data_IF_997315983021
#
_entry.id   IF_997315983021
#
_cell.length_a   1.000
_cell.length_b   1.000
_cell.length_c   1.000
_cell.angle_alpha   90.00
_cell.angle_beta   90.00
_cell.angle_gamma   90.00
#
_symmetry.space_group_name_H-M   'P 1'
#
loop_
_entity.id
_entity.type
_entity.pdbx_description
1 polymer ?
#
# COMPACT_ATOMS: atom_id res chain seq x y z
N UNK A 1 4.03 -28.40 27.06
CA UNK A 1 2.93 -29.24 25.65
C UNK A 1 2.94 -28.29 24.44
N UNK A 2 3.42 -28.61 23.87
CA UNK A 2 3.32 -28.04 22.43
C UNK A 2 2.29 -28.38 21.85
N UNK A 3 1.23 -27.50 20.98
CA UNK A 3 0.15 -27.80 20.31
C UNK A 3 0.68 -27.52 19.04
N UNK A 4 0.66 -29.06 18.21
CA UNK A 4 0.53 -29.69 17.27
C UNK A 4 -0.38 -28.66 16.65
N UNK A 5 -0.77 -27.90 16.05
CA UNK A 5 -2.42 -27.73 15.23
C UNK A 5 -2.11 -28.37 14.16
N UNK A 6 -2.50 -29.84 13.92
CA UNK A 6 -2.77 -30.48 12.68
C UNK A 6 -3.39 -29.44 11.45
N UNK A 7 -2.33 -28.97 10.35
CA UNK A 7 -3.37 -28.02 9.65
C UNK A 7 -4.01 -29.18 8.64
N UNK A 8 -5.28 -29.10 8.50
CA UNK A 8 -5.82 -30.01 7.75
C UNK A 8 -5.95 -29.58 6.19
N UNK A 9 -5.59 -30.15 5.40
CA UNK A 9 -5.59 -29.60 4.10
C UNK A 9 -6.89 -29.47 3.46
N UNK A 10 -7.29 -28.63 3.88
CA UNK A 10 -8.62 -28.14 2.95
C UNK A 10 -8.21 -27.10 1.89
N UNK A 11 -8.50 -27.64 0.82
CA UNK A 11 -8.61 -26.92 -0.91
C UNK A 11 -8.23 -25.20 -0.41
N UNK A 12 -7.60 -24.91 -0.73
CA UNK A 12 -7.60 -23.51 -0.66
C UNK A 12 -8.34 -22.91 -1.41
N UNK A 13 -9.55 -22.48 -1.09
CA UNK A 13 -10.33 -21.93 -2.26
C UNK A 13 -9.32 -20.44 -2.61
N UNK A 14 -9.25 -20.00 -3.90
CA UNK A 14 -8.94 -18.76 -4.15
C UNK A 14 -8.99 -17.58 -3.38
N UNK A 15 -8.55 -17.03 -2.64
CA UNK A 15 -9.15 -16.19 -2.00
C UNK A 15 -10.04 -15.09 -2.45
N UNK A 16 -11.16 -15.01 -2.64
CA UNK A 16 -12.24 -14.07 -2.84
C UNK A 16 -11.96 -12.71 -2.87
N UNK A 17 -11.36 -12.53 -3.65
CA UNK A 17 -10.61 -10.90 -4.00
C UNK A 17 -12.09 -10.13 -4.22
N UNK A 18 -12.77 -9.16 -3.00
CA UNK A 18 -14.02 -8.72 -3.17
C UNK A 18 -13.67 -7.47 -4.28
N UNK A 19 -14.71 -7.45 -5.27
CA UNK A 19 -14.74 -5.95 -5.75
C UNK A 19 -15.13 -4.88 -5.00
N UNK A 20 -14.10 -3.40 -5.22
CA UNK A 20 -14.20 -2.52 -4.36
C UNK A 20 -15.28 -1.29 -4.73
N UNK A 21 -16.51 -1.83 -4.12
CA UNK A 21 -17.93 -0.33 -4.85
C UNK A 21 -17.62 0.67 -4.07
N UNK A 22 -18.62 1.59 -4.32
CA UNK A 22 -18.99 2.95 -3.85
C UNK A 22 -19.37 3.01 -2.48
N UNK A 23 -20.01 1.86 -1.86
CA UNK A 23 -20.34 1.88 -0.35
C UNK A 23 -18.96 1.54 1.03
N UNK A 24 -18.08 0.32 -0.23
CA UNK A 24 -17.08 0.23 0.85
C UNK A 24 -16.07 1.69 0.49
N UNK A 25 -15.60 2.23 -0.77
CA UNK A 25 -15.34 3.41 -0.45
C UNK A 25 -15.19 4.30 0.56
N UNK A 26 -16.83 4.76 0.83
CA UNK A 26 -17.46 5.91 1.25
C UNK A 26 -17.03 5.16 2.58
N UNK A 27 -17.35 3.87 3.24
CA UNK A 27 -16.67 3.40 4.18
C UNK A 27 -15.58 3.47 5.13
N UNK A 28 -14.45 3.78 3.83
CA UNK A 28 -13.46 3.79 4.70
C UNK A 28 -12.63 5.67 4.90
N UNK A 29 -13.76 6.75 4.16
CA UNK A 29 -13.69 7.89 4.54
C UNK A 29 -13.95 8.31 6.32
N UNK A 30 -15.66 7.69 6.18
CA UNK A 30 -16.53 7.61 7.64
C UNK A 30 -15.99 6.83 8.24
N UNK A 31 -14.91 5.96 8.37
CA UNK A 31 -14.34 5.26 9.06
C UNK A 31 -13.02 5.68 9.65
N UNK A 32 -12.36 6.85 8.82
CA UNK A 32 -11.02 7.56 9.13
C UNK A 32 -10.16 6.46 8.84
N UNK A 33 -10.35 4.98 8.22
CA UNK A 33 -9.52 4.48 7.90
C UNK A 33 -8.07 4.76 6.32
N UNK A 34 -7.26 4.25 6.83
CA UNK A 34 -6.53 4.54 5.88
C UNK A 34 -6.02 2.95 5.15
N UNK A 35 -5.75 3.11 3.68
CA UNK A 35 -5.63 2.51 2.60
C UNK A 35 -4.49 2.78 1.68
N UNK A 36 -4.08 1.49 1.35
CA UNK A 36 -3.33 1.18 0.55
C UNK A 36 -3.53 1.12 -0.91
N UNK A 37 -3.22 1.67 -1.97
CA UNK A 37 -3.94 1.40 -3.68
C UNK A 37 -2.12 0.92 -4.17
N UNK A 38 -1.97 -0.57 -4.37
CA UNK A 38 -0.72 -0.70 -5.44
C UNK A 38 -1.17 -1.33 -7.01
N UNK A 39 -0.29 0.23 -7.28
CA UNK A 39 -0.54 0.02 -9.17
C UNK A 39 0.63 -0.41 -9.77
N UNK A 40 0.13 -1.55 -10.14
CA UNK A 40 0.75 -2.76 -10.84
C UNK A 40 2.01 -3.41 -9.82
N UNK A 41 1.58 -3.83 -8.96
CA UNK A 41 3.07 -4.84 -8.59
C UNK A 41 2.58 -6.08 -8.65
N UNK A 42 4.21 -6.24 -9.72
CA UNK A 42 4.61 -7.40 -9.99
C UNK A 42 4.87 -8.87 -9.38
N UNK A 43 5.10 -8.51 -8.41
CA UNK A 43 5.84 -9.36 -7.54
C UNK A 43 5.27 -9.93 -6.55
N UNK A 44 4.21 -11.41 -6.44
CA UNK A 44 4.18 -11.65 -5.05
C UNK A 44 4.52 -11.73 -3.52
N UNK A 45 5.84 -11.86 -3.90
CA UNK A 45 6.74 -11.76 -2.43
C UNK A 45 6.49 -10.22 -2.03
N UNK A 46 6.71 -9.17 -2.79
CA UNK A 46 5.80 -7.88 -2.53
C UNK A 46 4.52 -7.47 -1.76
N UNK A 47 3.49 -8.31 -2.70
CA UNK A 47 2.35 -8.10 -1.82
C UNK A 47 2.63 -8.84 -1.04
N UNK A 48 2.77 -9.98 -0.35
CA UNK A 48 2.82 -10.48 0.60
C UNK A 48 3.45 -9.58 1.69
N UNK A 49 4.60 -9.36 1.49
CA UNK A 49 5.58 -7.86 2.48
C UNK A 49 4.48 -7.17 2.87
N UNK A 50 4.26 -6.48 2.06
CA UNK A 50 3.17 -5.24 2.10
C UNK A 50 2.30 -5.28 2.86
N UNK A 51 1.32 -6.46 2.57
CA UNK A 51 0.53 -6.62 3.77
C UNK A 51 0.68 -7.04 4.73
N UNK A 52 1.91 -7.38 5.21
CA UNK A 52 2.57 -7.67 6.35
C UNK A 52 2.60 -6.74 7.29
N UNK A 53 3.39 -5.28 6.38
CA UNK A 53 3.90 -4.48 6.71
C UNK A 53 2.32 -3.59 6.93
N UNK A 54 1.61 -3.56 6.61
CA UNK A 54 -0.08 -3.39 6.96
C UNK A 54 -0.70 -3.45 7.63
N UNK A 55 -0.49 -4.93 7.73
CA UNK A 55 -1.34 -5.32 9.19
C UNK A 55 -0.30 -5.32 10.37
N UNK A 56 1.00 -4.91 10.79
CA UNK A 56 1.60 -4.43 11.61
C UNK A 56 1.77 -2.84 11.98
N UNK A 57 0.87 -2.26 11.26
CA UNK A 57 0.93 -0.59 11.07
C UNK A 57 -0.74 -0.69 11.26
N UNK A 58 -1.90 -1.56 11.31
CA UNK A 58 -3.11 -1.58 11.83
C UNK A 58 -3.94 -0.68 10.53
N UNK A 59 -3.07 -1.08 9.59
CA UNK A 59 -3.68 -0.47 7.92
C UNK A 59 -4.59 -2.01 7.60
N UNK A 60 -6.13 -2.03 7.33
CA UNK A 60 -6.84 -2.72 7.04
C UNK A 60 -7.25 -3.27 5.93
N UNK A 61 -7.13 -2.19 5.02
CA UNK A 61 -7.04 -2.07 3.45
C UNK A 61 -6.42 -1.71 2.76
N UNK A 62 -6.29 -2.75 1.62
CA UNK A 62 -5.48 -2.77 0.39
C UNK A 62 -6.31 -2.68 -1.05
N UNK A 63 -6.21 -2.10 -1.75
CA UNK A 63 -6.50 -2.27 -3.18
C UNK A 63 -5.91 -2.59 -4.55
N UNK A 64 -5.90 -3.33 -4.97
CA UNK A 64 -5.00 -3.86 -6.34
C UNK A 64 -6.18 -3.49 -7.32
N UNK A 65 -5.34 -3.02 -8.56
CA UNK A 65 -6.12 -3.05 -10.05
C UNK A 65 -6.61 -4.59 -10.06
N UNK A 66 -7.41 -4.85 -11.18
CA UNK A 66 -7.86 -5.60 -12.25
C UNK A 66 -6.85 -5.55 -13.31
N UNK A 67 -5.56 -6.06 -13.17
CA UNK A 67 -4.51 -5.52 -14.46
C UNK A 67 -3.22 -6.51 -14.76
N UNK A 68 -2.94 -6.92 -16.05
CA UNK A 68 -2.28 -8.03 -16.41
C UNK A 68 -1.00 -7.77 -15.61
N UNK A 69 -0.49 -6.73 -15.16
CA UNK A 69 0.91 -6.56 -14.47
C UNK A 69 0.69 -6.07 -13.12
N UNK A 70 -0.53 -6.76 -12.45
CA UNK A 70 -0.52 -6.79 -11.29
C UNK A 70 -0.32 -8.32 -10.38
N UNK A 71 0.46 -8.77 -9.92
CA UNK A 71 0.18 -9.69 -9.02
C UNK A 71 -1.08 -10.05 -8.40
N UNK A 72 -1.44 -11.62 -8.86
CA UNK A 72 -2.66 -11.91 -7.67
C UNK A 72 -2.05 -12.43 -6.44
N UNK A 73 -3.04 -12.91 -5.81
CA UNK A 73 -2.64 -13.61 -4.44
C UNK A 73 -2.20 -14.96 -4.31
N UNK A 74 -1.44 -15.29 -4.07
CA UNK A 74 -0.96 -16.41 -4.21
C UNK A 74 -0.11 -17.33 -2.96
N UNK A 75 0.49 -18.24 -2.91
CA UNK A 75 0.40 -19.19 -1.89
C UNK A 75 2.36 -19.01 -1.85
N UNK A 76 2.14 -17.63 -2.38
CA UNK A 76 4.02 -17.40 -2.13
C UNK A 76 3.55 -16.05 -1.05
N UNK A 77 2.35 -14.94 -1.92
CA UNK A 77 2.18 -13.97 -1.19
C UNK A 77 1.60 -14.03 0.87
N UNK A 78 1.20 -15.42 0.85
CA UNK A 78 0.81 -15.32 1.64
C UNK A 78 1.80 -15.92 2.83
N UNK A 79 3.00 -16.56 2.19
CA UNK A 79 3.91 -16.90 3.32
C UNK A 79 4.84 -15.98 3.61
N UNK A 80 4.70 -14.97 2.94
CA UNK A 80 5.51 -13.91 2.92
C UNK A 80 4.86 -12.85 3.88
N UNK A 81 3.53 -13.01 3.75
CA UNK A 81 2.80 -12.37 4.87
C UNK A 81 2.49 -12.33 6.04
N UNK A 82 2.86 -13.79 6.78
CA UNK A 82 2.97 -14.61 7.87
C UNK A 82 2.25 -14.36 8.77
N UNK A 83 0.45 -14.42 8.30
CA UNK A 83 -0.55 -14.24 8.72
C UNK A 83 -1.09 -12.98 8.99
N UNK A 84 -0.48 -12.01 8.26
CA UNK A 84 -0.74 -11.03 7.64
C UNK A 84 -2.18 -10.34 7.19
N UNK A 85 -2.46 -11.80 6.00
CA UNK A 85 -3.47 -11.77 5.29
C UNK A 85 -4.76 -11.81 5.92
N UNK A 86 -4.77 -12.21 7.40
CA UNK A 86 -6.10 -12.29 8.09
C UNK A 86 -6.73 -11.18 9.18
N UNK A 87 -5.54 -9.88 8.84
CA UNK A 87 -5.69 -8.61 9.64
C UNK A 87 -6.42 -7.69 8.29
N UNK A 88 -6.11 -8.13 7.29
CA UNK A 88 -6.00 -6.84 5.85
C UNK A 88 -6.91 -7.82 4.78
N UNK A 89 -8.10 -6.62 4.45
CA UNK A 89 -8.73 -6.68 3.30
C UNK A 89 -8.19 -6.21 2.15
N UNK A 90 -8.38 -7.06 0.89
CA UNK A 90 -7.47 -6.42 -0.54
C UNK A 90 -9.33 -6.54 -0.89
N UNK A 91 -9.08 -5.52 -1.51
CA UNK A 91 -10.19 -5.37 -2.38
C UNK A 91 -9.35 -5.43 -4.24
N UNK A 92 -10.32 -5.44 -5.21
CA UNK A 92 -9.53 -5.02 -6.36
C UNK A 92 -10.50 -3.92 -7.16
N UNK A 93 -10.35 -2.82 -7.83
CA UNK A 93 -10.73 -2.23 -8.69
C UNK A 93 -10.69 -2.70 -10.11
N UNK A 94 -12.03 -2.23 -11.13
CA UNK A 94 -11.55 -2.35 -12.63
C UNK A 94 -10.87 -1.02 -12.93
N UNK A 95 -10.73 0.45 -12.20
CA UNK A 95 -10.18 1.06 -12.97
C UNK A 95 -9.34 2.34 -11.52
N UNK A 96 -8.25 2.28 -11.73
CA UNK A 96 -7.67 2.93 -10.57
C UNK A 96 -7.74 4.80 -10.68
N UNK A 97 -8.29 5.12 -11.83
CA UNK A 97 -8.49 6.71 -11.64
C UNK A 97 -9.99 6.75 -11.15
N UNK A 98 -11.02 6.27 -11.94
CA UNK A 98 -12.24 6.24 -11.14
C UNK A 98 -12.28 6.02 -9.16
N UNK A 99 -11.46 5.11 -9.16
CA UNK A 99 -11.44 5.26 -7.94
C UNK A 99 -10.41 6.53 -6.98
N UNK A 100 -9.76 6.94 -7.70
CA UNK A 100 -9.23 8.33 -7.37
C UNK A 100 -10.11 9.59 -7.27
N UNK A 101 -10.91 9.33 -8.42
CA UNK A 101 -12.12 10.86 -8.44
C UNK A 101 -12.52 10.40 -7.34
N UNK A 102 -13.30 8.64 -7.59
CA UNK A 102 -14.23 8.88 -6.01
C UNK A 102 -13.97 9.29 -4.65
N UNK A 103 -12.68 9.23 -4.25
CA UNK A 103 -12.01 9.72 -3.04
C UNK A 103 -11.79 10.80 -3.09
N UNK A 104 -11.65 11.72 -3.99
CA UNK A 104 -11.46 13.16 -3.89
C UNK A 104 -12.36 13.95 -2.84
N UNK A 105 -11.41 14.64 -2.04
CA UNK A 105 -11.69 15.65 -1.16
C UNK A 105 -12.33 14.64 0.26
N UNK A 106 -12.36 13.62 0.54
CA UNK A 106 -12.75 12.52 1.24
C UNK A 106 -11.19 12.03 2.04
N UNK A 107 -10.68 11.24 1.37
CA UNK A 107 -9.06 11.06 1.55
C UNK A 107 -8.00 12.11 0.76
N UNK A 108 -6.91 11.97 1.32
CA UNK A 108 -5.44 12.43 1.47
C UNK A 108 -5.24 11.42 0.30
N UNK A 109 -5.12 11.77 -1.05
CA UNK A 109 -4.68 10.87 -1.95
C UNK A 109 -2.64 11.12 -2.45
N UNK A 110 -2.19 10.10 -1.68
CA UNK A 110 -0.63 10.46 -1.57
C UNK A 110 0.30 9.39 -2.43
N UNK A 111 0.70 9.84 -3.59
CA UNK A 111 1.45 9.16 -4.29
C UNK A 111 2.74 9.08 -3.80
N UNK A 112 3.73 7.83 -3.83
CA UNK A 112 5.08 8.07 -4.15
C UNK A 112 5.86 7.86 -5.19
N UNK A 113 6.91 8.94 -5.16
CA UNK A 113 8.04 9.46 -6.62
C UNK A 113 9.31 10.06 -6.06
N UNK A 114 10.15 9.20 -7.00
CA UNK A 114 11.50 9.66 -6.76
C UNK A 114 11.64 11.37 -6.88
N UNK A 115 10.81 11.76 -7.76
CA UNK A 115 10.91 13.32 -8.00
C UNK A 115 10.03 14.09 -7.33
N UNK A 116 9.41 14.06 -6.35
CA UNK A 116 8.77 14.53 -5.44
C UNK A 116 9.61 15.48 -4.56
N UNK A 117 8.91 16.78 -4.21
CA UNK A 117 10.07 17.81 -3.54
C UNK A 117 9.79 17.56 -2.05
N UNK A 118 8.41 17.02 -1.34
CA UNK A 118 7.72 16.78 -0.24
C UNK A 118 8.31 15.39 0.22
N UNK A 119 9.42 15.27 1.64
CA UNK A 119 10.14 14.40 2.33
C UNK A 119 8.43 13.54 2.63
N UNK A 120 8.74 12.04 2.70
CA UNK A 120 8.03 11.21 3.39
C UNK A 120 7.51 11.62 4.61
N UNK A 121 8.35 12.64 5.77
CA UNK A 121 7.77 12.78 6.45
C UNK A 121 6.61 13.69 7.30
N UNK A 122 6.20 14.21 6.23
CA UNK A 122 4.88 15.20 6.29
C UNK A 122 3.55 14.51 5.88
N UNK A 123 3.45 13.03 5.95
CA UNK A 123 2.61 12.40 5.76
C UNK A 123 1.67 12.16 6.94
N UNK A 124 1.88 12.13 8.06
CA UNK A 124 1.08 12.21 9.06
C UNK A 124 0.43 13.41 9.24
N UNK A 125 0.59 14.46 9.01
CA UNK A 125 0.65 16.55 9.10
C UNK A 125 -0.44 16.41 8.59
N UNK A 126 -0.44 15.81 6.68
CA UNK A 126 -1.30 15.52 5.87
C UNK A 126 -2.85 14.98 5.99
N UNK A 127 -2.45 13.87 7.27
CA UNK A 127 -3.34 12.99 7.26
C UNK A 127 -4.42 12.90 8.38
N UNK A 128 -4.35 14.13 9.42
CA UNK A 128 -4.49 14.44 10.56
C UNK A 128 -6.10 14.87 10.88
N UNK A 129 -6.55 15.37 9.62
CA UNK A 129 -8.10 15.42 9.69
C UNK A 129 -9.36 14.56 8.26
N UNK A 130 -8.24 13.71 7.14
CA UNK A 130 -8.94 12.71 6.29
C UNK A 130 -7.80 11.68 6.58
N UNK A 131 -8.60 10.57 6.48
CA UNK A 131 -7.69 9.51 6.08
C UNK A 131 -7.19 9.20 4.63
N UNK A 132 -5.79 8.58 4.79
CA UNK A 132 -4.71 8.70 3.35
C UNK A 132 -5.38 7.47 2.75
N UNK A 133 -5.32 7.80 1.22
CA UNK A 133 -4.85 6.44 0.17
C UNK A 133 -3.52 6.91 -0.11
N UNK A 134 -2.70 6.07 0.35
CA UNK A 134 -1.45 5.64 -0.05
C UNK A 134 -1.09 4.89 -1.16
N UNK A 135 -0.66 5.59 -2.43
CA UNK A 135 -0.32 4.87 -3.67
C UNK A 135 1.02 4.35 -4.05
N UNK A 136 1.15 3.15 -4.14
CA UNK A 136 2.23 2.46 -4.52
C UNK A 136 2.62 1.99 -5.98
N UNK A 137 3.70 2.87 -6.43
CA UNK A 137 3.83 2.56 -7.75
C UNK A 137 4.71 0.78 -7.96
N UNK A 138 4.58 0.40 -9.43
CA UNK A 138 5.04 -0.36 -9.89
C UNK A 138 6.98 -0.03 -9.50
N UNK A 139 7.79 -1.12 -9.60
CA UNK A 139 9.12 -1.04 -9.22
C UNK A 139 9.99 -0.75 -9.80
N UNK A 140 9.69 -0.72 -11.39
CA UNK A 140 10.70 -0.42 -12.58
C UNK A 140 10.31 1.48 -12.71
N UNK A 141 8.87 1.57 -12.93
CA UNK A 141 7.88 2.71 -13.47
C UNK A 141 7.75 3.35 -12.38
N UNK A 142 7.75 3.04 -11.30
CA UNK A 142 6.54 3.95 -10.40
C UNK A 142 5.03 3.81 -10.40
N UNK A 143 4.40 5.12 -10.40
CA UNK A 143 2.89 5.59 -10.54
C UNK A 143 3.00 6.13 -11.70
N UNK A 144 1.84 5.63 -12.56
CA UNK A 144 1.51 6.16 -13.59
C UNK A 144 1.08 7.34 -13.66
N UNK A 145 1.45 8.26 -15.02
CA UNK A 145 1.68 9.41 -14.91
C UNK A 145 0.08 10.06 -14.69
N UNK A 146 -0.93 9.47 -15.45
CA UNK A 146 -2.37 9.66 -14.85
C UNK A 146 -2.61 9.41 -13.30
N UNK A 147 -2.07 8.90 -12.94
CA UNK A 147 -2.24 8.38 -11.06
C UNK A 147 -1.94 9.30 -10.56
N UNK A 148 -0.16 10.04 -10.76
CA UNK A 148 0.40 10.87 -10.38
C UNK A 148 -0.32 12.38 -11.04
N UNK A 149 -0.99 13.12 -11.57
CA UNK A 149 -1.89 14.09 -12.18
C UNK A 149 -3.37 13.41 -11.27
N UNK A 150 -3.59 13.02 -10.25
CA UNK A 150 -4.76 12.80 -9.52
C UNK A 150 -4.32 12.59 -8.16
N UNK A 151 -3.11 12.54 -7.59
CA UNK A 151 -2.61 12.69 -6.25
C UNK A 151 -2.85 14.23 -6.13
N UNK A 152 -3.15 14.14 -4.73
CA UNK A 152 -3.44 15.64 -4.03
C UNK A 152 -1.70 15.73 -3.51
N UNK A 153 -1.03 14.82 -2.95
CA UNK A 153 0.38 14.97 -2.79
C UNK A 153 1.25 14.38 -3.44
N UNK A 154 2.61 14.74 -3.86
CA UNK A 154 3.66 13.57 -3.96
C UNK A 154 4.74 13.28 -2.85
N UNK A 155 5.16 12.47 -2.23
CA UNK A 155 6.08 12.10 -1.47
C UNK A 155 7.65 11.51 -1.55
N UNK A 156 8.57 11.83 -1.34
CA UNK A 156 9.83 11.02 -1.12
C UNK A 156 10.08 10.89 -0.18
N UNK A 157 10.64 9.09 -0.24
CA UNK A 157 12.16 8.56 0.36
C UNK A 157 13.16 9.18 0.67
N UNK A 158 13.57 10.29 1.32
CA UNK A 158 15.03 10.97 1.18
C UNK A 158 16.11 9.46 0.93
N UNK A 159 17.07 10.40 0.03
CA UNK A 159 18.12 8.75 -0.17
C UNK A 159 19.38 9.83 0.87
N UNK A 160 19.79 8.81 1.57
CA UNK A 160 21.23 9.17 2.42
C UNK A 160 22.53 9.11 1.69
N UNK A 161 22.52 8.25 1.04
CA UNK A 161 23.74 7.23 0.72
C UNK A 161 24.73 7.97 -0.44
N UNK A 162 23.81 9.42 -0.85
CA UNK A 162 24.63 10.29 -2.19
C UNK A 162 25.99 11.15 -0.75
N UNK A 163 27.09 10.88 -1.88
CA UNK A 163 28.14 11.80 -1.80
C UNK A 163 28.16 12.58 -2.88
N UNK A 164 28.18 13.80 -2.87
CA UNK A 164 28.28 14.90 -4.14
C UNK A 164 29.02 14.50 -5.13
N UNK A 165 28.90 14.12 -5.92
CA UNK A 165 29.41 13.89 -7.35
C UNK A 165 29.82 12.65 -7.69
N UNK A 166 29.02 11.68 -7.06
CA UNK A 166 29.22 10.08 -7.18
C UNK A 166 27.85 9.45 -7.58
N UNK A 167 27.81 8.49 -8.17
CA UNK A 167 26.60 7.57 -8.93
C UNK A 167 25.84 7.21 -7.44
N UNK A 168 24.69 7.08 -7.06
CA UNK A 168 24.16 6.23 -6.41
C UNK A 168 24.24 4.45 -6.39
N UNK A 169 25.11 3.91 -5.86
CA UNK A 169 24.80 1.86 -5.64
C UNK A 169 23.53 1.50 -5.80
N UNK A 170 22.17 2.51 -5.55
CA UNK A 170 20.92 1.93 -5.41
C UNK A 170 20.45 3.45 -5.91
N UNK A 171 19.47 2.95 -6.57
CA UNK A 171 18.46 4.28 -7.32
C UNK A 171 17.03 4.54 -6.82
N UNK A 172 16.87 3.18 -5.53
CA UNK A 172 15.71 3.54 -5.04
C UNK A 172 15.44 1.88 -3.87
N UNK A 173 15.02 2.32 -3.13
CA UNK A 173 14.22 0.86 -2.24
C UNK A 173 13.17 0.27 -3.13
N UNK A 174 13.56 -0.97 -2.33
CA UNK A 174 12.01 -1.94 -3.20
C UNK A 174 10.78 -1.51 -2.05
N UNK A 175 9.53 -1.64 -2.95
CA UNK A 175 8.24 -1.38 -3.02
C UNK A 175 8.03 -1.76 -1.52
N UNK A 176 8.00 -3.02 -1.33
CA UNK A 176 7.18 -3.26 0.54
C UNK A 176 8.39 -2.50 1.31
N UNK A 177 9.66 -2.51 1.16
CA UNK A 177 10.84 -1.31 2.37
C UNK A 177 10.41 -0.19 2.40
N UNK A 178 9.68 0.39 1.25
CA UNK A 178 9.56 1.74 0.94
C UNK A 178 8.04 2.22 2.05
N UNK A 179 7.34 0.94 1.25
CA UNK A 179 5.82 0.94 2.03
C UNK A 179 5.79 0.87 3.43
N UNK A 180 6.78 0.08 4.02
CA UNK A 180 7.34 0.04 5.72
C UNK A 180 7.90 1.16 6.03
N UNK A 181 8.66 2.05 5.49
CA UNK A 181 9.05 3.20 6.08
C UNK A 181 7.59 4.47 6.15
N UNK A 182 6.80 4.35 5.02
CA UNK A 182 5.32 4.84 4.72
C UNK A 182 4.46 5.03 5.72
N UNK A 183 4.40 3.93 5.86
CA UNK A 183 3.14 3.58 7.18
C UNK A 183 3.72 3.78 8.30
N UNK A 184 5.07 3.22 8.57
CA UNK A 184 5.42 4.38 10.15
C UNK A 184 5.73 5.58 10.10
N UNK A 185 5.59 6.54 9.18
CA UNK A 185 5.74 7.95 9.09
C UNK A 185 4.34 8.18 9.26
N UNK A 186 3.31 7.74 8.38
CA UNK A 186 1.51 7.83 8.81
C UNK A 186 1.39 7.77 10.00
N UNK A 187 1.65 6.65 10.57
CA UNK A 187 1.25 6.16 12.47
C UNK A 187 2.24 6.77 13.42
N UNK A 188 3.18 7.52 12.86
CA UNK A 188 4.48 7.60 13.84
C UNK A 188 3.41 8.81 15.24
N UNK A 189 2.75 9.78 14.86
CA UNK A 189 1.79 10.42 15.57
C UNK A 189 0.81 9.30 16.42
N UNK A 190 0.40 8.25 16.03
CA UNK A 190 -0.82 7.52 16.73
C UNK A 190 -0.72 6.74 17.72
N UNK A 191 0.27 7.31 19.38
CA UNK A 191 0.19 6.14 20.37
C UNK A 191 -0.47 5.06 20.38
N UNK A 192 -0.07 4.00 19.94
CA UNK A 192 -1.07 2.56 20.22
C UNK A 192 -0.75 2.07 21.63
N UNK A 193 -0.21 2.67 22.59
CA UNK A 193 -0.45 2.15 24.12
C UNK A 193 -0.82 2.87 25.19
#
# INVERSE_FOLDING_TARGET
>A
KIFLIEFQKTSIDEPHIQELTPEIINSFSQKKEHTILLDRIGNANNLGAIVRSAAFFGIKNIVIPKDESQTSITTSSYRVAEGGMEFVQIYSTSSVLSLLKSVKGKMVRIGTDLNASKNVSVIHDLCTKKPALIILGNEENGISESVRANCDELVIIPFFGMKKGKASPVESLNVAQAATVILYELQKGNQAF
#
